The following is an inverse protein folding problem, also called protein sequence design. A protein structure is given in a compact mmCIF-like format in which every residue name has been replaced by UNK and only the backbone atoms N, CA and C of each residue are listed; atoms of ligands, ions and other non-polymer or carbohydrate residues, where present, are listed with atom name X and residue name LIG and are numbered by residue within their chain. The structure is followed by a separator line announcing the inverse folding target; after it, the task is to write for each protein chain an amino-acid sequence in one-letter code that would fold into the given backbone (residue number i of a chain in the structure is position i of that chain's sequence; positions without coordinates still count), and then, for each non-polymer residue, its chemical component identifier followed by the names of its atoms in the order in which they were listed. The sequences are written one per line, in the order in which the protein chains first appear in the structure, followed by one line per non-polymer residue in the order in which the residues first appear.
data_IF_148815402255
#
_entry.id   IF_148815402255
#
_cell.length_a   1.000
_cell.length_b   1.000
_cell.length_c   1.000
_cell.angle_alpha   90.00
_cell.angle_beta   90.00
_cell.angle_gamma   90.00
#
_symmetry.space_group_name_H-M   'P 1'
#
loop_
_entity.id
_entity.type
_entity.pdbx_description
1 polymer ?
#
# COMPACT_ATOMS: atom_id res chain seq x y z
N UNK A 1 17.54 -13.50 17.03
CA UNK A 1 16.25 -12.89 17.16
C UNK A 1 16.84 -11.28 16.41
N UNK A 2 15.94 -10.86 15.52
CA UNK A 2 16.52 -9.36 14.91
C UNK A 2 15.68 -8.41 16.24
N UNK A 3 16.70 -7.83 16.41
CA UNK A 3 15.99 -6.37 17.46
C UNK A 3 15.10 -5.21 16.69
N UNK A 4 14.02 -4.59 17.66
CA UNK A 4 13.54 -3.71 17.25
C UNK A 4 13.92 -2.45 15.93
N UNK A 5 15.06 -2.62 15.91
CA UNK A 5 15.62 -1.16 15.35
C UNK A 5 15.83 -1.60 13.86
N UNK A 6 16.49 -3.68 13.82
CA UNK A 6 16.78 -3.93 12.50
C UNK A 6 15.72 -4.18 11.72
N UNK A 7 14.29 -4.47 12.74
CA UNK A 7 13.18 -5.00 11.65
C UNK A 7 12.35 -3.27 11.31
N UNK A 8 12.76 -2.44 12.08
CA UNK A 8 12.31 -1.03 11.62
C UNK A 8 13.10 -0.26 10.65
N UNK A 9 14.32 -0.54 10.29
CA UNK A 9 14.95 -0.34 9.44
C UNK A 9 14.66 -1.23 7.95
N UNK A 10 14.59 -2.14 7.75
CA UNK A 10 14.13 -3.11 7.26
C UNK A 10 12.70 -2.50 6.40
N UNK A 11 11.50 -2.36 7.63
CA UNK A 11 10.65 -1.23 6.79
C UNK A 11 10.43 -0.33 6.44
N UNK A 12 11.36 0.65 6.97
CA UNK A 12 11.20 2.25 6.33
C UNK A 12 12.45 1.95 4.85
N UNK A 13 13.33 0.93 4.76
CA UNK A 13 13.93 0.94 3.36
C UNK A 13 12.96 0.64 2.24
N UNK A 14 12.33 -0.58 2.77
CA UNK A 14 11.36 -0.63 1.55
C UNK A 14 10.18 0.30 1.03
N UNK A 15 9.81 0.97 2.23
CA UNK A 15 8.92 2.57 2.58
C UNK A 15 9.59 3.28 1.39
N UNK A 16 10.67 3.62 2.35
CA UNK A 16 11.74 5.02 1.11
C UNK A 16 11.52 4.40 -0.36
N UNK A 17 12.24 3.29 -0.74
CA UNK A 17 12.04 2.98 -1.96
C UNK A 17 10.90 3.17 -2.74
N UNK A 18 9.85 2.44 -2.09
CA UNK A 18 8.72 2.93 -2.56
C UNK A 18 8.17 4.18 -2.67
N UNK A 19 8.31 5.37 -2.02
CA UNK A 19 7.80 6.29 -1.93
C UNK A 19 8.67 6.87 -2.99
N UNK A 20 10.00 6.50 -3.20
CA UNK A 20 10.77 7.30 -4.36
C UNK A 20 10.59 6.46 -6.27
N UNK A 21 9.57 5.92 -6.00
CA UNK A 21 9.18 5.10 -7.17
C UNK A 21 10.53 4.12 -7.65
N UNK A 22 11.08 3.96 -6.84
CA UNK A 22 12.71 3.19 -7.74
C UNK A 22 11.48 2.31 -8.35
N UNK A 23 12.81 0.91 -8.71
CA UNK A 23 12.45 -0.08 -9.79
C UNK A 23 11.87 -0.98 -8.98
N UNK A 24 11.24 -1.74 -10.16
CA UNK A 24 10.40 -3.58 -9.69
C UNK A 24 11.21 -4.35 -8.65
N UNK A 25 12.87 -4.27 -9.27
CA UNK A 25 13.80 -5.12 -8.55
C UNK A 25 14.49 -4.41 -7.58
N UNK A 26 14.67 -3.37 -7.36
CA UNK A 26 14.53 -2.72 -5.89
C UNK A 26 13.73 -2.97 -4.66
N UNK A 27 12.16 -2.97 -5.32
CA UNK A 27 11.17 -3.20 -4.69
C UNK A 27 11.92 -4.71 -4.50
N UNK A 28 11.28 -5.46 -5.10
CA UNK A 28 11.59 -6.81 -4.84
C UNK A 28 12.70 -7.65 -4.03
N UNK A 29 13.98 -6.85 -4.14
CA UNK A 29 15.09 -6.93 -3.20
C UNK A 29 14.33 -7.11 -1.61
N UNK A 30 13.41 -6.36 -1.38
CA UNK A 30 13.09 -6.11 0.20
C UNK A 30 12.43 -7.60 0.51
N UNK A 31 12.05 -8.39 -0.41
CA UNK A 31 11.03 -9.61 -0.34
C UNK A 31 11.87 -10.61 0.17
N UNK A 32 11.52 -11.98 0.90
CA UNK A 32 11.94 -13.32 1.16
C UNK A 32 12.24 -14.14 0.01
N UNK A 33 13.34 -14.78 -0.09
CA UNK A 33 13.82 -16.16 -0.87
C UNK A 33 13.90 -17.27 -0.52
N UNK A 34 13.49 -17.70 0.95
CA UNK A 34 13.25 -18.52 2.06
C UNK A 34 11.91 -19.13 2.52
N UNK A 35 10.99 -17.98 2.15
CA UNK A 35 9.51 -17.77 2.57
C UNK A 35 8.79 -17.33 1.44
N UNK A 36 7.70 -18.17 1.49
CA UNK A 36 6.37 -18.06 0.04
C UNK A 36 6.30 -16.60 0.54
N UNK A 37 6.44 -15.64 -0.31
CA UNK A 37 5.69 -14.54 -0.58
C UNK A 37 4.28 -13.53 -0.80
N UNK A 38 3.66 -12.80 -0.37
CA UNK A 38 2.03 -12.53 -0.24
C UNK A 38 2.12 -11.46 -0.11
N UNK A 39 1.60 -10.95 -1.68
CA UNK A 39 0.91 -9.33 -1.46
C UNK A 39 -0.33 -9.57 -1.21
N UNK A 40 -1.19 -8.49 -0.62
CA UNK A 40 -2.21 -8.45 -0.35
C UNK A 40 -3.30 -7.27 -0.03
N UNK A 41 -4.11 -6.38 -0.95
CA UNK A 41 -4.68 -5.48 -0.59
C UNK A 41 -6.34 -5.41 -0.40
N UNK A 42 -6.40 -5.64 1.09
CA UNK A 42 -7.54 -5.75 1.38
C UNK A 42 -8.97 -5.10 0.49
N UNK A 43 -10.00 -5.56 0.80
CA UNK A 43 -11.28 -5.05 0.42
C UNK A 43 -11.79 -6.06 -0.87
N UNK A 44 -13.42 -4.93 -1.38
CA UNK A 44 -14.15 -5.96 -2.21
C UNK A 44 -13.21 -6.10 -3.64
N UNK A 45 -12.97 -7.21 -4.13
CA UNK A 45 -12.16 -7.16 -5.36
C UNK A 45 -12.97 -7.06 -6.36
N UNK A 46 -13.77 -6.09 -6.85
CA UNK A 46 -14.84 -5.17 -7.47
C UNK A 46 -14.31 -4.32 -7.75
N UNK A 47 -13.63 -3.17 -6.92
CA UNK A 47 -12.93 -1.95 -6.63
C UNK A 47 -11.83 -1.78 -7.60
N UNK A 48 -10.88 -2.83 -7.78
CA UNK A 48 -9.53 -2.98 -8.76
C UNK A 48 -8.96 -3.52 -8.90
N UNK A 49 -7.89 -3.92 -9.74
CA UNK A 49 -7.47 -5.68 -10.69
C UNK A 49 -6.55 -6.24 -9.28
N UNK A 50 -6.20 -5.43 -8.29
CA UNK A 50 -5.34 -5.43 -7.26
C UNK A 50 -5.71 -5.69 -5.97
N UNK A 51 -7.00 -5.26 -5.70
CA UNK A 51 -8.16 -5.09 -4.31
C UNK A 51 -8.64 -6.78 -4.04
N UNK A 52 -8.50 -6.85 -3.12
CA UNK A 52 -9.51 -8.56 -2.94
C UNK A 52 -8.61 -9.73 -2.92
N UNK A 53 -7.48 -9.71 -3.40
CA UNK A 53 -7.14 -10.77 -4.02
C UNK A 53 -5.58 -10.67 -3.53
N UNK A 54 -5.25 -12.16 -3.07
CA UNK A 54 -3.84 -12.80 -2.98
C UNK A 54 -3.17 -13.25 -3.83
N UNK A 55 -1.36 -12.55 -4.09
CA UNK A 55 -0.78 -12.92 -4.75
C UNK A 55 0.42 -13.86 -4.08
N UNK A 56 0.46 -14.91 -4.67
CA UNK A 56 1.60 -15.64 -3.70
C UNK A 56 2.54 -15.97 -4.71
N UNK A 57 3.79 -16.03 -4.06
CA UNK A 57 4.93 -16.06 -4.81
C UNK A 57 5.62 -15.25 -5.45
N UNK A 58 7.18 -14.56 -5.02
CA UNK A 58 7.81 -13.54 -5.45
C UNK A 58 7.21 -13.34 -6.89
N UNK A 59 6.99 -13.70 -8.19
CA UNK A 59 6.40 -13.61 -9.23
C UNK A 59 5.11 -12.70 -9.28
N UNK A 60 4.01 -13.51 -8.24
CA UNK A 60 3.04 -13.01 -8.33
C UNK A 60 2.72 -11.76 -7.86
N UNK A 61 4.02 -11.40 -6.50
CA UNK A 61 4.28 -9.81 -5.97
C UNK A 61 4.46 -9.37 -7.23
N UNK A 62 5.77 -9.74 -8.16
CA UNK A 62 5.58 -8.82 -9.30
C UNK A 62 4.51 -7.98 -10.10
N UNK A 63 3.53 -9.13 -10.22
CA UNK A 63 2.57 -9.19 -10.81
C UNK A 63 1.63 -7.82 -10.33
N UNK A 64 1.40 -8.18 -8.86
CA UNK A 64 1.16 -7.08 -7.57
C UNK A 64 1.62 -5.54 -8.14
N UNK A 65 2.72 -5.06 -7.86
CA UNK A 65 3.32 -3.65 -8.09
C UNK A 65 3.24 -3.38 -9.63
N UNK A 66 3.34 -4.46 -10.63
CA UNK A 66 3.03 -4.00 -11.86
C UNK A 66 1.38 -3.52 -12.07
N UNK A 67 0.40 -4.21 -11.56
CA UNK A 67 -0.89 -4.13 -11.71
C UNK A 67 -1.01 -2.67 -10.83
N UNK A 68 -0.63 -2.17 -9.82
CA UNK A 68 -0.88 -1.03 -8.78
C UNK A 68 -0.38 0.25 -10.22
N UNK A 69 1.09 -0.03 -10.71
CA UNK A 69 1.89 1.12 -11.07
C UNK A 69 1.18 1.36 -12.61
N UNK A 70 0.27 0.09 -13.05
CA UNK A 70 -0.57 0.70 -14.95
C UNK A 70 -1.28 1.46 -14.07
N UNK A 71 -1.86 1.25 -12.99
CA UNK A 71 -3.87 2.22 -12.64
C UNK A 71 -3.65 3.06 -12.08
N UNK A 72 -2.76 2.84 -11.02
CA UNK A 72 -2.48 4.51 -10.34
C UNK A 72 -1.13 4.92 -10.20
N UNK A 73 -0.61 6.07 -10.19
CA UNK A 73 0.54 6.88 -9.98
C UNK A 73 -0.29 7.84 -8.48
N UNK A 74 0.64 8.16 -8.17
CA UNK A 74 1.35 8.59 -6.68
C UNK A 74 2.15 9.79 -6.64
N UNK A 75 1.80 10.72 -5.85
CA UNK A 75 2.92 12.06 -5.16
C UNK A 75 2.62 12.42 -4.00
N UNK A 76 4.13 12.36 -3.62
CA UNK A 76 3.86 13.58 -1.90
C UNK A 76 4.16 12.38 -1.02
N UNK A 77 4.44 11.02 -1.14
CA UNK A 77 4.10 9.76 -0.78
C UNK A 77 5.16 9.67 0.95
N UNK A 78 4.72 9.86 2.14
CA UNK A 78 5.56 9.77 2.87
C UNK A 78 5.31 8.64 3.69
N UNK A 79 5.95 8.04 4.90
CA UNK A 79 5.62 7.14 5.45
C UNK A 79 5.69 7.60 6.85
N UNK A 80 5.02 7.06 8.24
CA UNK A 80 4.94 7.61 9.16
C UNK A 80 4.84 6.12 10.72
N UNK A 81 4.67 6.94 11.80
CA UNK A 81 3.75 5.62 12.81
C UNK A 81 4.11 4.95 12.64
N UNK A 82 5.19 4.04 12.53
CA UNK A 82 5.70 2.15 12.76
C UNK A 82 5.81 1.97 13.89
N UNK A 83 4.78 1.25 13.80
CA UNK A 83 4.66 0.15 14.82
C UNK A 83 5.10 -0.75 14.72
N UNK A 84 6.30 -1.69 16.02
CA UNK A 84 7.01 -2.59 15.91
C UNK A 84 6.75 -3.69 16.76
N UNK A 85 6.66 -4.91 16.09
CA UNK A 85 6.49 -6.01 17.14
C UNK A 85 7.72 -7.16 16.97
N UNK A 86 8.31 -7.11 18.10
CA UNK A 86 9.51 -8.45 17.62
C UNK A 86 9.24 -9.81 17.92
N UNK A 87 8.17 -10.11 18.46
CA UNK A 87 7.57 -11.18 19.09
C UNK A 87 7.31 -12.01 17.89
N UNK A 88 6.60 -11.27 17.07
CA UNK A 88 6.09 -12.02 15.46
C UNK A 88 6.33 -11.38 14.42
N UNK A 89 7.48 -10.54 14.72
CA UNK A 89 8.89 -10.22 13.49
C UNK A 89 7.78 -8.96 12.61
N UNK A 90 6.83 -8.42 13.11
CA UNK A 90 6.37 -7.65 12.15
C UNK A 90 6.29 -6.26 12.58
N UNK A 91 6.03 -5.01 11.33
CA UNK A 91 5.80 -3.42 11.42
C UNK A 91 4.69 -3.10 10.27
N UNK A 92 4.05 -2.60 11.45
CA UNK A 92 2.82 -1.79 10.88
C UNK A 92 3.30 -0.65 10.63
N UNK A 93 2.78 0.48 9.57
CA UNK A 93 3.05 1.91 9.63
C UNK A 93 1.95 2.54 8.57
N UNK A 94 2.28 3.80 9.02
CA UNK A 94 0.94 4.62 8.04
C UNK A 94 1.53 5.28 7.00
N UNK A 95 1.05 5.23 5.68
CA UNK A 95 1.13 5.96 4.72
C UNK A 95 0.55 7.01 4.36
N UNK A 96 1.07 8.61 3.62
CA UNK A 96 0.15 9.07 3.36
C UNK A 96 0.88 9.53 1.74
N UNK A 97 -0.03 9.63 0.75
CA UNK A 97 0.27 10.22 -0.70
C UNK A 97 -0.99 10.53 -1.27
N UNK A 98 -0.90 11.23 -2.46
CA UNK A 98 -1.76 11.75 -3.01
C UNK A 98 -1.89 10.64 -4.38
N UNK A 99 -2.87 9.81 -4.33
CA UNK A 99 -3.55 8.90 -5.82
C UNK A 99 -4.11 8.92 -6.74
N UNK A 100 -3.77 8.95 -8.11
CA UNK A 100 -4.50 9.55 -9.08
C UNK A 100 -4.65 7.97 -9.80
N UNK A 101 -5.83 7.97 -10.27
CA UNK A 101 -6.69 7.09 -11.20
C UNK A 101 -5.90 7.43 -12.62
N UNK A 102 -5.28 6.53 -13.06
CA UNK A 102 -4.62 6.80 -14.74
C UNK A 102 -5.94 6.70 -15.76
N UNK A 103 -6.45 6.23 -16.02
CA UNK A 103 -7.31 6.35 -16.64
C UNK A 103 -8.44 7.41 -16.72
N UNK A 104 -8.66 7.70 -15.25
CA UNK A 104 -9.90 9.33 -15.40
C UNK A 104 -9.30 10.14 -14.65
N UNK A 105 -7.86 9.80 -14.89
CA UNK A 105 -7.13 11.31 -14.09
C UNK A 105 -7.76 11.83 -12.78
N UNK A 106 -8.71 10.95 -12.01
CA UNK A 106 -9.15 11.70 -10.62
C UNK A 106 -8.43 11.60 -9.66
N UNK A 107 -8.10 12.38 -9.16
CA UNK A 107 -7.00 11.86 -7.32
C UNK A 107 -7.74 12.30 -6.21
N UNK A 108 -7.22 11.45 -5.61
CA UNK A 108 -7.80 11.96 -3.92
C UNK A 108 -6.15 11.44 -2.93
N UNK A 109 -6.12 12.67 -1.86
CA UNK A 109 -5.46 12.27 -0.60
C UNK A 109 -5.97 11.03 0.30
N UNK A 110 -4.85 10.76 0.47
CA UNK A 110 -5.18 9.18 1.36
C UNK A 110 -4.46 9.29 2.59
N UNK A 111 -4.64 8.46 3.35
CA UNK A 111 -3.85 7.56 4.35
C UNK A 111 -4.01 6.13 4.40
N UNK A 112 -3.10 5.45 4.40
CA UNK A 112 -3.31 3.85 3.82
C UNK A 112 -2.37 3.48 4.91
N UNK A 113 -2.22 2.34 5.81
CA UNK A 113 -1.65 1.20 6.24
C UNK A 113 -1.27 -0.05 5.88
N UNK A 114 0.31 -0.44 6.09
CA UNK A 114 1.11 -1.47 5.40
C UNK A 114 0.97 -2.10 7.10
N UNK A 115 1.22 -3.33 6.85
CA UNK A 115 1.15 -4.45 7.69
C UNK A 115 2.44 -5.82 6.87
N UNK A 116 3.52 -5.71 7.45
CA UNK A 116 4.24 -5.88 7.02
C UNK A 116 5.24 -7.32 7.65
N UNK A 117 5.15 -8.72 7.61
CA UNK A 117 6.00 -9.66 8.59
C UNK A 117 6.76 -9.99 7.17
N UNK A 118 8.04 -10.34 8.63
CA UNK A 118 9.88 -10.18 8.20
C UNK A 118 9.69 -11.88 8.75
N UNK A 119 10.80 -12.31 7.76
CA UNK A 119 11.35 -13.72 7.89
C UNK A 119 12.80 -13.37 8.52
N UNK A 120 13.50 -14.63 8.45
CA UNK A 120 14.42 -14.51 9.93
C UNK A 120 15.77 -13.48 9.28
N UNK A 121 15.51 -13.20 8.05
CA UNK A 121 16.60 -12.12 7.35
C UNK A 121 16.03 -10.93 7.38
N UNK A 122 14.90 -10.75 8.00
CA UNK A 122 14.29 -9.06 8.04
C UNK A 122 14.08 -9.03 6.15
N UNK A 123 13.47 -10.02 5.30
CA UNK A 123 13.24 -10.07 4.36
C UNK A 123 11.10 -9.52 4.82
N UNK A 124 11.09 -8.99 3.27
CA UNK A 124 9.12 -9.38 3.80
C UNK A 124 8.85 -10.29 3.03
N UNK A 125 8.30 -11.15 3.67
CA UNK A 125 7.04 -12.61 3.33
C UNK A 125 5.75 -11.94 3.13
N UNK A 126 5.03 -11.08 3.91
CA UNK A 126 3.65 -10.86 3.76
C UNK A 126 3.75 -9.28 3.72
N UNK A 127 3.42 -8.88 2.82
CA UNK A 127 2.72 -7.38 2.57
C UNK A 127 1.58 -7.33 2.50
N UNK A 128 0.96 -6.42 3.47
CA UNK A 128 -0.71 -5.83 3.25
C UNK A 128 -0.90 -5.15 3.35
N UNK A 129 -1.84 -4.79 2.50
CA UNK A 129 -2.17 -2.64 2.70
C UNK A 129 -3.80 -2.55 3.07
N UNK A 130 -4.42 -1.79 3.84
CA UNK A 130 -6.12 -1.26 3.69
C UNK A 130 -5.70 0.21 3.28
N UNK A 131 -6.67 0.50 2.60
CA UNK A 131 -6.69 2.06 1.98
C UNK A 131 -8.05 2.29 1.83
N UNK A 132 -8.51 3.21 0.90
CA UNK A 132 -9.61 4.02 0.84
C UNK A 132 -10.12 3.54 -0.39
N UNK A 133 -10.88 1.72 -0.33
CA UNK A 133 -11.40 1.50 -1.31
C UNK A 133 -12.74 2.17 -1.84
N UNK A 134 -13.14 2.97 -1.55
CA UNK A 134 -14.68 3.80 -1.55
C UNK A 134 -13.66 5.00 -2.67
N UNK A 135 -12.70 5.79 -2.46
CA UNK A 135 -12.15 6.82 -3.17
C UNK A 135 -11.30 6.19 -4.39
N UNK A 136 -10.83 4.76 -4.27
CA UNK A 136 -10.63 4.67 -5.40
C UNK A 136 -11.41 3.24 -6.37
N UNK A 137 -12.86 2.96 -6.08
CA UNK A 137 -13.66 3.00 -6.85
C UNK A 137 -14.18 4.13 -7.71
N UNK A 138 -14.83 5.60 -6.58
CA UNK A 138 -15.31 6.10 -7.35
C UNK A 138 -14.29 6.59 -8.16
N UNK A 139 -13.11 6.92 -7.89
CA UNK A 139 -11.65 7.38 -9.32
C UNK A 139 -12.07 6.70 -10.59
N UNK A 140 -11.72 5.55 -10.66
CA UNK A 140 -12.02 4.50 -11.32
C UNK A 140 -12.95 4.65 -11.92
N UNK A 141 -14.44 5.25 -11.65
CA UNK A 141 -15.52 5.46 -12.42
C UNK A 141 -15.38 6.69 -13.19
N UNK A 142 -14.59 7.23 -12.18
CA UNK A 142 -14.69 9.25 -12.81
C UNK A 142 -15.62 10.05 -12.29
N UNK A 143 -15.93 9.13 -11.16
CA UNK A 143 -17.60 9.68 -10.41
C UNK A 143 -16.85 10.95 -9.15
N UNK A 144 -15.85 10.64 -8.76
CA UNK A 144 -15.27 10.81 -7.21
C UNK A 144 -14.96 12.52 -7.48
N UNK A 145 -14.90 13.35 -8.12
CA UNK A 145 -15.12 14.62 -8.23
C UNK A 145 -16.45 15.29 -8.02
N UNK A 146 -17.49 14.10 -8.65
CA UNK A 146 -18.85 14.64 -8.37
C UNK A 146 -19.32 14.69 -6.91
N UNK A 147 -18.45 13.98 -6.08
CA UNK A 147 -19.10 13.29 -4.46
C UNK A 147 -18.33 13.84 -3.91
N UNK A 148 -17.18 14.93 -4.54
CA UNK A 148 -15.79 16.09 -3.45
C UNK A 148 -17.09 16.94 -3.21
N UNK A 149 -17.04 17.85 -4.72
CA UNK A 149 -18.16 18.99 -5.08
C UNK A 149 -19.19 18.68 -4.28
N UNK A 150 -19.84 17.91 -4.46
CA UNK A 150 -21.39 17.57 -3.93
C UNK A 150 -21.37 17.47 -2.59
N UNK A 151 -20.45 17.34 -1.73
CA UNK A 151 -20.04 16.97 -0.65
C UNK A 151 -20.49 17.99 0.33
N UNK A 152 -21.61 17.10 1.64
CA UNK A 152 -22.25 18.10 2.66
C UNK A 152 -22.36 18.97 3.26
N UNK A 153 -23.33 19.69 3.12
CA UNK A 153 -23.55 21.42 4.12
C UNK A 153 -23.89 20.69 5.33
N UNK A 154 -22.93 21.17 6.77
CA UNK A 154 -23.24 20.86 7.78
C UNK A 154 -24.72 20.86 7.88
N UNK A 155 -25.35 20.27 8.77
CA UNK A 155 -27.10 20.29 9.00
C UNK A 155 -26.60 21.69 10.20
N UNK A 156 -27.44 22.80 9.80
CA UNK A 156 -27.49 24.14 10.51
C UNK A 156 -27.82 23.83 12.06
N UNK A 157 -27.23 23.91 12.74
CA UNK A 157 -27.17 23.60 14.37
C UNK A 157 -28.73 24.63 14.87
N UNK A 158 -29.91 24.38 15.27
CA UNK A 158 -31.23 24.85 15.69
C UNK A 158 -30.98 24.70 16.83
#
# INVERSE_FOLDING_TARGET
MSSRQQLLDAAKALCDDFARKESLDTLLSHFSITEECIAQEHGLGAVAPFVGRTFRGLESVRKYFSLVASTLTYENMTFGDYFVDTEVRKVSVTGRARFTWRETTESWDETFAYVLDFDHENKVYRYQVWGDTAAAYLARKGELTEVISGSWSEPSKE
#
